data_IF_365091754735
#
_entry.id   IF_365091754735
#
_cell.length_a   1.000
_cell.length_b   1.000
_cell.length_c   1.000
_cell.angle_alpha   90.00
_cell.angle_beta   90.00
_cell.angle_gamma   90.00
#
_symmetry.space_group_name_H-M   'P 1'
#
loop_
_entity.id
_entity.type
_entity.pdbx_description
1 polymer ?
#
# COMPACT_ATOMS: atom_id res chain seq x y z
N UNK A 1 12.22 -9.35 18.28
CA UNK A 1 12.64 -8.52 17.62
C UNK A 1 13.42 -9.01 16.06
N UNK A 2 12.52 -9.04 15.16
CA UNK A 2 13.43 -8.86 13.71
C UNK A 2 14.23 -7.93 13.47
N UNK A 3 15.44 -8.06 13.54
CA UNK A 3 16.52 -7.76 12.74
C UNK A 3 16.09 -7.22 11.29
N UNK A 4 16.08 -5.78 11.08
CA UNK A 4 15.79 -5.36 9.50
C UNK A 4 17.20 -6.02 8.20
N UNK A 5 17.08 -7.07 8.44
CA UNK A 5 18.35 -8.01 7.83
C UNK A 5 17.72 -8.40 7.20
N UNK A 6 16.64 -9.05 6.72
CA UNK A 6 15.85 -10.27 6.43
C UNK A 6 14.65 -9.34 4.98
N UNK A 7 15.31 -8.26 4.74
CA UNK A 7 14.56 -7.67 3.92
C UNK A 7 15.23 -7.55 2.27
N UNK A 8 14.28 -8.25 1.57
CA UNK A 8 15.26 -8.36 0.24
C UNK A 8 16.16 -6.97 -0.48
N UNK A 9 17.18 -6.87 -0.81
CA UNK A 9 17.99 -5.57 -1.64
C UNK A 9 16.97 -4.62 -2.09
N UNK A 10 15.93 -5.34 -3.32
CA UNK A 10 15.02 -4.56 -4.09
C UNK A 10 13.70 -4.24 -3.45
N UNK A 11 13.11 -4.91 -1.87
CA UNK A 11 12.36 -4.31 -1.38
C UNK A 11 12.45 -3.03 -0.50
N UNK A 12 13.96 -3.36 0.05
CA UNK A 12 14.45 -1.98 0.62
C UNK A 12 14.42 -0.94 0.10
N UNK A 13 15.11 -0.91 -1.31
CA UNK A 13 15.30 -0.11 -1.83
C UNK A 13 13.75 0.59 -2.35
N UNK A 14 12.80 -0.21 -2.29
CA UNK A 14 11.46 0.47 -3.19
C UNK A 14 10.75 1.12 -1.74
N UNK A 15 11.13 1.05 -0.46
CA UNK A 15 10.95 1.47 0.90
C UNK A 15 10.89 2.92 0.89
N UNK A 16 12.76 2.93 0.95
CA UNK A 16 13.47 4.25 1.15
C UNK A 16 12.99 5.12 -0.24
N UNK A 17 12.28 4.58 -1.48
CA UNK A 17 12.29 5.72 -2.52
C UNK A 17 10.65 6.48 -2.10
N UNK A 18 10.44 5.29 -1.62
CA UNK A 18 8.84 5.75 -0.98
C UNK A 18 8.62 6.54 0.01
N UNK A 19 9.17 6.36 0.65
CA UNK A 19 9.52 7.83 1.98
C UNK A 19 10.43 8.24 1.88
N UNK A 20 11.19 8.66 0.79
CA UNK A 20 11.68 10.13 0.19
C UNK A 20 11.05 10.53 -0.68
N UNK A 21 9.63 10.40 -1.63
CA UNK A 21 8.91 10.93 -2.09
C UNK A 21 7.62 11.60 -1.30
N UNK A 22 7.65 10.58 -0.15
CA UNK A 22 6.55 11.46 1.24
C UNK A 22 7.36 12.54 2.16
N UNK A 23 8.35 12.26 2.07
CA UNK A 23 9.04 13.27 2.72
C UNK A 23 9.03 14.85 2.20
N UNK A 24 9.42 14.61 0.35
CA UNK A 24 9.27 15.58 -0.07
C UNK A 24 8.12 16.16 -0.39
N UNK A 25 7.01 15.26 -0.27
CA UNK A 25 5.68 16.08 -0.43
C UNK A 25 4.93 16.49 0.69
N UNK A 26 4.84 16.09 1.91
CA UNK A 26 5.17 16.60 2.94
C UNK A 26 5.60 18.00 3.34
N UNK A 27 6.90 17.97 3.06
CA UNK A 27 7.75 19.65 3.24
C UNK A 27 7.11 20.26 1.91
N UNK A 28 6.74 20.27 0.61
CA UNK A 28 6.02 20.98 -0.03
C UNK A 28 5.13 21.50 0.30
N UNK A 29 3.79 20.51 1.28
CA UNK A 29 3.16 20.64 2.10
C UNK A 29 3.17 21.80 2.88
N UNK A 30 3.79 21.47 4.07
CA UNK A 30 4.22 22.52 5.00
C UNK A 30 4.54 23.94 4.62
N UNK A 31 5.59 23.81 3.91
CA UNK A 31 5.93 25.19 2.61
C UNK A 31 4.81 25.85 2.53
N UNK A 32 4.22 25.29 1.67
CA UNK A 32 2.93 26.12 1.07
C UNK A 32 1.79 26.24 2.57
N UNK A 33 2.06 25.34 3.68
CA UNK A 33 1.20 25.86 4.44
C UNK A 33 1.47 27.32 5.44
N UNK A 34 2.66 27.27 5.33
CA UNK A 34 3.11 28.21 6.26
C UNK A 34 3.39 29.71 5.40
N UNK A 35 3.23 29.43 3.50
CA UNK A 35 3.46 30.98 3.31
C UNK A 35 1.70 31.12 3.17
N UNK A 36 1.69 33.11 3.26
CA UNK A 36 0.74 33.82 3.75
C UNK A 36 -0.23 34.11 2.48
N UNK A 37 -0.19 32.90 1.45
CA UNK A 37 -0.77 32.82 0.28
C UNK A 37 -1.14 31.72 -0.35
N UNK A 38 -1.84 31.07 1.07
CA UNK A 38 -2.91 29.78 1.09
C UNK A 38 -4.26 30.15 -0.26
N UNK A 39 -4.00 29.62 -1.34
CA UNK A 39 -4.61 29.67 -2.52
C UNK A 39 -5.12 28.29 -2.43
N UNK A 40 -6.68 27.52 -2.71
CA UNK A 40 -7.14 26.25 -2.79
C UNK A 40 -6.78 25.59 -4.04
N UNK A 41 -7.16 26.67 -4.94
CA UNK A 41 -6.95 26.91 -6.66
C UNK A 41 -5.23 26.24 -7.35
N UNK A 42 -4.10 26.67 -6.19
CA UNK A 42 -2.85 26.36 -6.80
C UNK A 42 -1.91 25.21 -6.37
N UNK A 43 -3.16 24.19 -5.74
CA UNK A 43 -2.88 22.68 -5.88
C UNK A 43 -2.67 22.85 -7.75
N UNK A 44 -2.12 22.83 -8.49
CA UNK A 44 -1.99 22.30 -9.87
C UNK A 44 -0.35 21.33 -9.35
N UNK A 45 -0.65 20.45 -8.69
CA UNK A 45 0.34 19.69 -9.09
C UNK A 45 0.58 19.02 -9.90
N UNK A 46 1.96 19.65 -11.47
CA UNK A 46 2.73 18.96 -12.62
C UNK A 46 2.79 18.22 -12.08
N UNK A 47 2.39 16.82 -12.28
CA UNK A 47 2.95 15.40 -12.04
C UNK A 47 3.98 14.96 -12.71
N UNK A 48 4.59 16.03 -13.54
CA UNK A 48 5.90 15.94 -14.14
C UNK A 48 7.05 16.44 -13.42
N UNK A 49 6.80 16.79 -12.33
CA UNK A 49 7.75 17.81 -11.54
C UNK A 49 7.45 17.09 -9.84
N UNK A 50 7.39 16.35 -9.68
CA UNK A 50 7.38 15.90 -8.34
C UNK A 50 7.99 14.27 -8.90
N UNK A 51 8.16 13.74 -9.87
CA UNK A 51 9.09 12.48 -9.92
C UNK A 51 10.24 12.73 -10.51
N UNK A 52 10.16 13.50 -10.71
CA UNK A 52 11.82 13.92 -11.21
C UNK A 52 12.93 14.07 -10.59
N UNK A 53 13.54 13.05 -9.92
CA UNK A 53 15.27 13.02 -10.27
C UNK A 53 15.96 11.67 -9.83
N UNK A 54 15.05 11.13 -9.02
CA UNK A 54 15.38 9.81 -8.25
C UNK A 54 14.45 8.50 -9.12
N UNK A 55 13.39 8.23 -9.48
CA UNK A 55 12.40 8.17 -9.93
C UNK A 55 12.79 7.68 -11.29
N UNK A 56 13.52 8.57 -12.26
CA UNK A 56 14.13 8.39 -13.70
C UNK A 56 14.26 7.13 -13.90
N UNK A 57 15.10 6.47 -13.12
CA UNK A 57 15.34 4.94 -13.00
C UNK A 57 14.07 3.96 -13.24
N UNK A 58 13.39 4.00 -12.62
CA UNK A 58 11.97 3.29 -12.15
C UNK A 58 10.92 3.95 -13.61
N UNK A 59 10.95 5.08 -14.13
CA UNK A 59 10.38 5.40 -15.08
C UNK A 59 10.91 4.95 -16.60
N UNK A 60 12.43 4.89 -16.69
CA UNK A 60 12.70 3.98 -17.93
C UNK A 60 12.39 2.80 -17.87
N UNK A 61 12.52 1.88 -17.08
CA UNK A 61 12.00 0.84 -16.73
C UNK A 61 10.56 1.01 -16.52
N UNK A 62 9.46 0.69 -17.77
CA UNK A 62 8.36 0.58 -18.16
C UNK A 62 8.02 -0.88 -17.48
N UNK A 63 8.82 -1.86 -17.09
CA UNK A 63 8.64 -2.97 -16.74
C UNK A 63 7.50 -2.91 -15.60
N UNK A 64 7.45 -1.88 -14.30
CA UNK A 64 6.87 -1.53 -13.59
C UNK A 64 5.54 -1.59 -14.03
N UNK A 65 5.44 -0.17 -15.00
CA UNK A 65 4.52 0.41 -15.73
C UNK A 65 3.40 -1.00 -16.80
N UNK A 66 4.50 -2.32 -16.75
CA UNK A 66 3.58 -3.68 -17.34
C UNK A 66 3.01 -4.21 -16.31
N UNK A 67 2.09 -3.87 -16.15
CA UNK A 67 0.67 -4.47 -15.46
C UNK A 67 0.53 -5.67 -16.46
N UNK A 68 1.39 -6.39 -17.43
CA UNK A 68 1.67 -7.27 -17.59
C UNK A 68 2.07 -8.95 -16.60
N UNK A 69 2.75 -8.34 -15.18
CA UNK A 69 2.65 -9.88 -15.44
C UNK A 69 1.21 -10.39 -14.96
N UNK A 70 0.41 -9.43 -14.18
CA UNK A 70 -1.15 -10.15 -14.67
C UNK A 70 -1.91 -10.89 -15.14
N UNK A 71 -0.96 -9.84 -16.91
CA UNK A 71 -1.84 -10.76 -17.96
C UNK A 71 -1.55 -12.65 -17.64
N UNK A 72 -0.25 -13.26 -17.36
CA UNK A 72 0.25 -14.28 -17.14
C UNK A 72 -0.62 -14.48 -16.25
N UNK A 73 -1.69 -14.92 -15.10
CA UNK A 73 -2.20 -15.31 -14.21
C UNK A 73 -3.66 -15.78 -14.64
N UNK A 74 -3.50 -17.05 -14.75
CA UNK A 74 -4.90 -17.89 -14.91
C UNK A 74 -5.67 -17.72 -14.08
N UNK A 75 -7.17 -17.21 -13.80
CA UNK A 75 -8.17 -17.16 -12.75
C UNK A 75 -8.40 -18.48 -12.24
N UNK A 76 -8.42 -19.33 -11.77
CA UNK A 76 -8.20 -20.59 -11.05
C UNK A 76 -9.59 -20.82 -10.45
N UNK A 77 -10.20 -19.66 -9.73
CA UNK A 77 -11.64 -19.82 -9.68
C UNK A 77 -12.32 -18.41 -9.34
N UNK A 78 -13.78 -18.31 -9.51
CA UNK A 78 -14.72 -17.41 -9.81
C UNK A 78 -15.91 -17.80 -9.11
N UNK A 79 -16.02 -16.69 -7.84
CA UNK A 79 -17.38 -16.85 -7.33
C UNK A 79 -18.37 -15.51 -7.36
N UNK A 80 -19.29 -15.78 -7.31
CA UNK A 80 -20.43 -14.45 -7.10
C UNK A 80 -21.19 -14.53 -6.08
N UNK A 81 -20.91 -13.53 -5.61
CA UNK A 81 -21.34 -13.10 -4.17
C UNK A 81 -22.76 -12.29 -4.31
N UNK A 82 -23.60 -11.69 -2.94
CA UNK A 82 -25.08 -11.02 -3.29
C UNK A 82 -24.18 -9.61 -3.63
N UNK A 83 -22.80 -9.63 -3.80
CA UNK A 83 -22.82 -8.14 -3.62
C UNK A 83 -21.59 -7.69 -4.49
N UNK A 84 -20.56 -8.89 -4.98
CA UNK A 84 -19.45 -8.45 -5.83
C UNK A 84 -19.16 -10.16 -6.22
N UNK A 85 -18.50 -10.13 -7.35
CA UNK A 85 -17.33 -11.13 -7.91
C UNK A 85 -16.43 -11.50 -7.36
N UNK A 86 -16.00 -12.22 -6.43
CA UNK A 86 -14.86 -12.53 -5.92
C UNK A 86 -13.75 -13.83 -7.36
N UNK A 87 -13.14 -13.87 -7.21
CA UNK A 87 -11.82 -14.08 -7.99
C UNK A 87 -10.07 -14.32 -7.56
N UNK A 88 -9.53 -15.09 -7.86
CA UNK A 88 -8.17 -15.47 -7.70
C UNK A 88 -7.41 -15.24 -9.00
N UNK A 89 -6.05 -15.07 -8.54
CA UNK A 89 -5.46 -15.68 -9.84
C UNK A 89 -3.91 -15.60 -9.67
N UNK A 90 -3.43 -16.76 -10.04
CA UNK A 90 -2.00 -17.36 -9.81
C UNK A 90 -1.10 -17.43 -10.55
N UNK A 91 0.20 -16.84 -10.79
CA UNK A 91 1.39 -16.82 -11.58
C UNK A 91 1.60 -18.30 -12.07
N UNK A 92 2.47 -18.20 -13.05
CA UNK A 92 2.20 -19.77 -13.85
C UNK A 92 3.45 -20.75 -12.33
N UNK A 93 4.24 -19.97 -11.63
CA UNK A 93 5.32 -20.67 -10.99
C UNK A 93 4.49 -20.80 -9.62
N UNK A 94 3.25 -20.45 -9.51
CA UNK A 94 2.33 -21.05 -8.35
C UNK A 94 3.47 -19.79 -7.04
N UNK A 95 3.81 -18.72 -6.86
CA UNK A 95 4.53 -17.87 -5.38
C UNK A 95 4.10 -16.79 -5.50
N UNK A 96 3.50 -16.31 -6.69
CA UNK A 96 2.32 -15.20 -6.05
C UNK A 96 0.56 -15.52 -6.55
N UNK A 97 -0.04 -15.06 -5.55
CA UNK A 97 -1.38 -15.22 -5.57
C UNK A 97 -1.87 -13.55 -5.58
N UNK A 98 -3.02 -12.86 -6.10
CA UNK A 98 -3.70 -12.36 -6.43
C UNK A 98 -5.18 -12.48 -5.59
N UNK A 99 -5.86 -11.85 -5.25
CA UNK A 99 -7.34 -11.61 -4.90
C UNK A 99 -7.79 -10.68 -5.44
N UNK A 100 -9.37 -10.65 -6.07
CA UNK A 100 -9.80 -9.42 -6.79
C UNK A 100 -11.18 -9.79 -6.48
N UNK A 101 -11.62 -8.60 -6.67
CA UNK A 101 -13.11 -8.09 -6.64
C UNK A 101 -13.68 -7.45 -7.84
N UNK A 102 -14.58 -7.62 -8.31
CA UNK A 102 -15.38 -7.25 -9.55
C UNK A 102 -14.17 -6.64 -10.47
N UNK A 103 -13.36 -7.78 -10.80
CA UNK A 103 -12.36 -7.51 -11.60
C UNK A 103 -11.34 -6.05 -11.49
N UNK A 104 -11.28 -5.95 -10.32
CA UNK A 104 -10.35 -5.27 -9.52
C UNK A 104 -9.33 -6.05 -8.48
N UNK A 105 -7.82 -5.77 -8.55
CA UNK A 105 -7.19 -6.43 -7.89
C UNK A 105 -7.22 -5.80 -6.41
N UNK A 106 -7.13 -6.71 -5.25
CA UNK A 106 -7.32 -6.29 -4.41
C UNK A 106 -6.03 -5.81 -3.58
N UNK A 107 -5.57 -7.13 -3.55
CA UNK A 107 -3.99 -7.47 -3.21
C UNK A 107 -3.83 -8.61 -3.51
N UNK A 108 -1.95 -8.70 -3.58
CA UNK A 108 -1.41 -9.92 -4.09
C UNK A 108 -0.45 -10.32 -2.84
N UNK A 109 0.17 -11.62 -2.89
CA UNK A 109 0.53 -11.94 -1.71
C UNK A 109 2.62 -11.42 -1.79
N UNK A 110 2.60 -10.87 -2.73
CA UNK A 110 4.53 -10.24 -3.08
C UNK A 110 4.33 -9.18 -2.31
N UNK A 111 3.30 -8.28 -2.33
CA UNK A 111 3.40 -6.73 -1.99
C UNK A 111 2.43 -6.65 -0.66
N UNK A 112 1.93 -7.73 -0.31
CA UNK A 112 0.89 -7.77 0.63
C UNK A 112 1.28 -6.57 1.84
N UNK A 113 2.37 -6.68 1.97
CA UNK A 113 2.91 -5.92 3.48
C UNK A 113 2.92 -4.09 2.78
N UNK A 114 3.31 -4.06 2.30
CA UNK A 114 3.36 -2.30 1.40
C UNK A 114 2.18 -2.22 1.59
N UNK A 115 0.97 -2.63 1.32
CA UNK A 115 -0.53 -1.81 1.34
C UNK A 115 -0.84 -2.01 3.35
N UNK A 116 -0.65 -2.78 3.79
CA UNK A 116 -1.42 -3.30 5.27
C UNK A 116 -0.74 -2.34 6.25
N UNK A 117 0.67 -2.50 6.07
CA UNK A 117 1.90 -1.81 6.95
C UNK A 117 1.74 -0.82 7.35
N UNK A 118 2.12 0.48 6.53
CA UNK A 118 1.64 1.52 6.62
C UNK A 118 0.23 1.85 7.19
N UNK A 119 -0.56 1.19 6.42
CA UNK A 119 -2.25 1.61 6.48
C UNK A 119 -2.25 1.51 8.28
N UNK A 120 -1.78 0.60 8.96
CA UNK A 120 -1.91 0.51 10.36
C UNK A 120 -0.24 0.87 11.32
N UNK A 121 0.64 1.24 10.70
CA UNK A 121 1.70 1.59 11.55
C UNK A 121 2.05 3.04 11.69
N UNK A 122 1.87 3.81 10.27
CA UNK A 122 1.79 5.03 10.33
C UNK A 122 0.74 5.80 10.87
N UNK A 123 -0.98 5.51 11.01
CA UNK A 123 -1.91 6.25 11.46
C UNK A 123 -1.33 6.19 13.05
N UNK A 124 -1.07 4.47 13.33
CA UNK A 124 -0.37 4.55 15.14
C UNK A 124 0.46 4.97 15.69
N UNK A 125 1.13 5.92 14.76
CA UNK A 125 2.34 6.19 15.13
C UNK A 125 2.09 7.92 16.17
N UNK A 126 0.76 8.08 15.67
CA UNK A 126 0.19 9.57 15.91
C UNK A 126 -0.26 9.10 17.68
N UNK A 127 -0.47 7.96 17.90
CA UNK A 127 -1.12 7.63 19.04
C UNK A 127 0.19 7.27 20.12
N UNK A 128 -0.15 7.70 21.19
CA UNK A 128 0.80 7.30 22.78
C UNK A 128 0.38 5.65 22.62
N UNK A 129 -0.51 5.14 22.30
CA UNK A 129 -1.32 3.92 22.72
C UNK A 129 -2.43 3.15 21.93
N UNK A 130 -2.08 2.34 21.47
CA UNK A 130 -3.67 1.89 20.71
C UNK A 130 -3.96 0.37 21.59
N UNK A 131 -5.27 0.74 21.71
CA UNK A 131 -6.17 0.11 22.58
C UNK A 131 -7.55 -0.48 22.03
N UNK A 132 -8.34 0.12 21.52
CA UNK A 132 -9.31 -0.58 20.83
C UNK A 132 -9.43 -0.02 18.88
N UNK A 133 -9.52 -0.95 18.32
CA UNK A 133 -9.21 -0.89 16.76
C UNK A 133 -11.05 -0.80 16.12
N UNK A 134 -11.57 -0.29 15.08
CA UNK A 134 -12.50 -0.58 14.41
C UNK A 134 -12.11 -0.51 13.02
N UNK A 135 -12.22 -1.19 12.02
CA UNK A 135 -11.76 -1.10 10.87
C UNK A 135 -12.88 -1.70 9.65
N UNK A 136 -13.11 -0.96 9.04
CA UNK A 136 -14.04 -1.47 7.61
C UNK A 136 -13.57 -1.76 6.53
N UNK A 137 -13.87 -2.88 5.70
CA UNK A 137 -12.99 -3.39 4.67
C UNK A 137 -12.38 -4.60 5.49
N UNK A 138 -12.02 -5.42 5.52
CA UNK A 138 -10.84 -6.54 5.47
C UNK A 138 -10.29 -7.24 4.43
N UNK A 139 -11.36 -7.42 3.93
CA UNK A 139 -10.46 -8.74 2.64
C UNK A 139 -9.87 -9.62 2.77
N UNK A 140 -8.30 -9.73 2.88
CA UNK A 140 -7.78 -10.80 3.44
C UNK A 140 -7.50 -10.67 4.98
N UNK A 141 -8.06 -9.55 5.70
CA UNK A 141 -8.12 -9.60 7.15
C UNK A 141 -6.60 -9.07 7.60
N UNK A 142 -5.72 -8.80 6.32
CA UNK A 142 -4.02 -8.09 7.02
C UNK A 142 -3.91 -7.19 7.52
N UNK A 143 -5.00 -6.46 7.30
CA UNK A 143 -5.21 -5.18 8.31
C UNK A 143 -4.94 -5.85 10.05
N UNK A 144 -6.32 -7.00 10.21
CA UNK A 144 -6.21 -7.42 11.46
C UNK A 144 -5.10 -8.00 12.23
N UNK A 145 -4.01 -8.83 11.02
CA UNK A 145 -3.08 -8.82 11.12
C UNK A 145 -2.13 -7.99 12.06
N UNK A 146 -1.73 -6.77 11.31
CA UNK A 146 -0.71 -5.97 11.38
C UNK A 146 -1.51 -5.48 12.94
N UNK A 147 -2.32 -4.66 13.05
CA UNK A 147 -3.29 -4.29 14.84
C UNK A 147 -2.64 -5.58 15.58
N UNK A 148 -2.66 -7.02 15.45
CA UNK A 148 -2.60 -7.50 16.49
C UNK A 148 -1.20 -7.45 16.69
N UNK A 149 -0.16 -7.05 15.97
CA UNK A 149 1.21 -6.98 16.52
C UNK A 149 1.46 -5.98 17.76
N UNK A 150 0.33 -5.03 17.68
CA UNK A 150 0.53 -4.35 19.12
C UNK A 150 -0.13 -5.20 20.42
N UNK A 151 0.76 -4.83 21.74
CA UNK A 151 0.41 -5.87 22.59
C UNK A 151 -0.56 -5.07 23.55
N UNK A 152 -0.40 -4.17 23.18
CA UNK A 152 -1.49 -2.77 23.81
C UNK A 152 -2.96 -2.88 23.81
N UNK A 153 -3.17 -3.56 22.66
CA UNK A 153 -4.45 -4.19 21.86
C UNK A 153 -5.64 -4.67 22.74
N UNK A 154 -6.54 -3.80 23.00
CA UNK A 154 -7.27 -4.70 24.07
C UNK A 154 -8.11 -5.29 23.51
N UNK A 155 -9.33 -4.43 22.53
CA UNK A 155 -10.49 -5.15 21.60
C UNK A 155 -10.00 -4.63 20.05
N UNK A 156 -10.44 -5.54 19.52
CA UNK A 156 -10.35 -5.11 17.46
C UNK A 156 -12.22 -5.92 17.16
N UNK A 157 -12.57 -4.36 16.39
CA UNK A 157 -13.67 -5.01 15.42
C UNK A 157 -13.51 -4.73 13.80
N UNK A 158 -13.88 -5.91 13.33
CA UNK A 158 -13.48 -5.68 11.58
C UNK A 158 -15.22 -5.78 11.18
N UNK A 159 -15.66 -5.19 10.51
CA UNK A 159 -17.04 -4.95 9.72
C UNK A 159 -16.49 -5.06 8.11
N UNK A 160 -16.66 -6.41 7.57
CA UNK A 160 -16.81 -6.41 6.16
C UNK A 160 -18.73 -7.02 5.50
#
# INVERSE_FOLDING_TARGET
RNTAGDIPENEWNIIWQYHDALKTANKAIITHMNSDDYNEDAIHLNEDHIFHDRTQGCLVDKSYLRLAPFRTHEYEDKEESMFQTLSHSEDPEGKNKCFVLDDHIQICSDHRAHYHEPFVHFTTSFLKELKRVAFVGGGDNMILHEVLKYPSVEFVIGLE
#
